data_IF_550518603118
#
_entry.id   IF_550518603118
#
_cell.length_a   1.000
_cell.length_b   1.000
_cell.length_c   1.000
_cell.angle_alpha   90.00
_cell.angle_beta   90.00
_cell.angle_gamma   90.00
#
_symmetry.space_group_name_H-M   'P 1'
#
loop_
_entity.id
_entity.type
_entity.pdbx_description
1 polymer ?
#
# COMPACT_ATOMS: atom_id res chain seq x y z
N UNK A 1 27.47 5.78 10.14
CA UNK A 1 26.50 5.93 8.67
C UNK A 1 25.50 6.59 8.71
N UNK A 2 25.30 7.66 7.35
CA UNK A 2 23.68 8.31 7.60
C UNK A 2 22.75 7.36 7.69
N UNK A 3 21.09 8.02 8.27
CA UNK A 3 20.25 7.53 8.46
C UNK A 3 19.30 8.18 7.36
N UNK A 4 18.64 7.55 6.40
CA UNK A 4 18.10 7.66 5.58
C UNK A 4 16.62 7.53 5.74
N UNK A 5 15.12 8.81 5.16
CA UNK A 5 13.75 8.22 5.11
C UNK A 5 13.76 8.49 3.74
N UNK A 6 13.05 6.99 3.29
CA UNK A 6 12.76 7.02 1.68
C UNK A 6 11.08 7.38 1.77
N UNK A 7 10.53 8.44 1.45
CA UNK A 7 9.28 8.87 0.58
C UNK A 7 8.70 8.00 -0.58
N UNK A 8 8.24 6.58 -0.01
CA UNK A 8 7.69 5.71 -0.99
C UNK A 8 5.88 5.21 -1.83
N UNK A 9 6.20 5.30 -2.97
CA UNK A 9 4.85 4.79 -3.44
C UNK A 9 4.93 3.38 -3.95
N UNK A 10 3.90 2.93 -4.57
CA UNK A 10 3.94 1.51 -4.90
C UNK A 10 5.30 0.97 -5.68
N UNK A 11 5.23 0.52 -6.72
CA UNK A 11 6.37 -0.84 -7.32
C UNK A 11 7.59 0.34 -7.60
N UNK A 12 7.74 1.05 -8.11
CA UNK A 12 8.97 2.22 -8.51
C UNK A 12 9.73 2.18 -7.49
N UNK A 13 9.25 3.34 -5.96
CA UNK A 13 9.71 3.10 -4.64
C UNK A 13 10.00 1.81 -4.11
N UNK A 14 8.88 0.34 -4.10
CA UNK A 14 9.46 -0.31 -2.96
C UNK A 14 11.02 -0.87 -3.90
N UNK A 15 10.92 -0.85 -5.32
CA UNK A 15 12.33 -1.06 -5.86
C UNK A 15 13.97 -0.63 -5.26
N UNK A 16 13.83 0.79 -5.69
CA UNK A 16 14.27 1.67 -5.13
C UNK A 16 15.05 1.26 -3.36
N UNK A 17 13.64 0.98 -2.37
CA UNK A 17 13.69 0.76 -1.33
C UNK A 17 14.73 -0.18 -0.85
N UNK A 18 14.30 -1.79 -2.07
CA UNK A 18 15.28 -2.46 -1.77
C UNK A 18 16.55 -2.62 -2.23
N UNK A 19 16.78 -1.84 -2.93
CA UNK A 19 18.36 -1.54 -2.90
C UNK A 19 18.90 -0.86 -2.02
N UNK A 20 17.86 0.65 -1.26
CA UNK A 20 18.75 0.57 -0.26
C UNK A 20 18.53 -0.03 1.47
N UNK A 21 18.11 -1.25 1.47
CA UNK A 21 17.35 -2.38 2.42
C UNK A 21 18.70 -3.11 2.50
N UNK A 22 19.27 -3.27 0.93
CA UNK A 22 20.75 -4.50 0.96
C UNK A 22 22.46 -3.49 1.23
N UNK A 23 21.61 -2.76 1.21
CA UNK A 23 23.32 -1.44 1.38
C UNK A 23 23.27 -1.01 2.97
N UNK A 24 22.48 -0.75 3.80
CA UNK A 24 22.25 -0.12 4.93
C UNK A 24 21.76 -1.09 6.01
N UNK A 25 22.19 -0.80 7.14
CA UNK A 25 21.10 -1.37 8.22
C UNK A 25 19.99 -0.84 8.38
N UNK A 26 19.22 -1.72 9.21
CA UNK A 26 18.17 -1.10 9.62
C UNK A 26 17.45 -0.64 10.05
N UNK A 27 18.57 0.11 11.31
CA UNK A 27 18.43 1.08 12.12
C UNK A 27 19.04 2.50 11.60
N UNK A 28 19.66 2.53 10.16
CA UNK A 28 19.83 3.31 9.39
C UNK A 28 18.52 3.73 8.42
N UNK A 29 17.29 2.96 8.19
CA UNK A 29 16.24 2.92 7.18
C UNK A 29 15.21 3.23 7.87
N UNK A 30 14.25 4.25 7.41
CA UNK A 30 12.76 4.53 7.23
C UNK A 30 12.56 4.70 6.21
N UNK A 31 11.15 3.95 5.64
CA UNK A 31 10.09 4.08 4.73
C UNK A 31 8.89 4.25 5.05
N UNK A 32 8.57 5.48 4.77
CA UNK A 32 6.94 6.04 4.85
C UNK A 32 6.78 5.66 3.41
N UNK A 33 5.29 5.40 3.31
CA UNK A 33 4.26 4.95 2.75
C UNK A 33 3.32 5.27 1.98
N UNK A 34 2.52 5.63 1.40
CA UNK A 34 1.65 6.89 0.39
C UNK A 34 0.62 5.03 1.26
N UNK A 35 -0.51 6.27 1.49
CA UNK A 35 -1.78 5.39 1.99
C UNK A 35 -2.88 6.53 1.22
N UNK A 36 -2.80 6.94 0.36
CA UNK A 36 -3.70 7.91 -0.47
C UNK A 36 -4.21 7.03 -1.54
N UNK A 37 -3.62 5.85 -1.86
CA UNK A 37 -4.60 4.89 -2.79
C UNK A 37 -5.14 3.77 -1.82
N UNK A 38 -5.11 3.48 -0.22
CA UNK A 38 -5.87 2.60 0.33
C UNK A 38 -7.39 2.86 -0.10
N UNK A 39 -8.07 1.85 0.02
CA UNK A 39 -9.63 1.19 -0.21
C UNK A 39 -9.75 0.02 -0.03
N UNK A 40 -11.54 0.27 0.08
CA UNK A 40 -11.93 -0.83 0.85
C UNK A 40 -12.91 -1.40 -0.16
N UNK A 41 -12.27 -2.77 -0.37
CA UNK A 41 -13.00 -3.78 -0.96
C UNK A 41 -13.45 -5.14 -0.83
N UNK A 42 -14.65 -5.13 -0.70
CA UNK A 42 -15.29 -6.71 -0.49
C UNK A 42 -14.90 -6.79 1.32
N UNK A 43 -15.46 -5.41 1.50
CA UNK A 43 -15.23 -5.14 3.32
C UNK A 43 -14.22 -5.38 3.82
N UNK A 44 -12.97 -5.53 2.98
CA UNK A 44 -11.74 -5.66 3.59
C UNK A 44 -10.74 -4.74 3.46
N UNK A 45 -9.47 -3.97 4.15
CA UNK A 45 -8.94 -2.83 3.55
C UNK A 45 -8.01 -3.21 2.78
N UNK A 46 -7.79 -2.80 1.78
CA UNK A 46 -6.69 -2.65 1.08
C UNK A 46 -5.86 -1.97 1.30
N UNK A 47 -4.58 -1.67 0.81
CA UNK A 47 -3.15 -0.92 0.98
C UNK A 47 -2.38 -1.59 -0.17
N UNK A 48 -2.35 -0.69 -0.86
CA UNK A 48 -1.47 -1.21 -2.22
C UNK A 48 -0.15 -0.71 -2.27
N UNK A 49 -0.04 0.06 -1.81
CA UNK A 49 1.50 0.24 -1.82
C UNK A 49 2.30 -0.46 -0.23
N UNK A 50 1.77 -0.38 0.90
CA UNK A 50 2.00 -0.86 1.85
C UNK A 50 2.37 -2.57 1.30
N UNK A 51 1.43 -2.68 0.45
CA UNK A 51 1.91 -4.12 0.49
C UNK A 51 2.61 -4.62 -0.82
N UNK A 52 2.99 -3.63 -1.41
CA UNK A 52 3.82 -3.79 -2.52
C UNK A 52 5.36 -3.79 -2.32
N UNK A 53 5.25 -2.56 -0.87
CA UNK A 53 6.78 -2.36 -0.15
C UNK A 53 6.94 -3.38 0.09
N UNK A 54 6.36 -4.37 1.48
CA UNK A 54 6.11 -5.45 2.27
C UNK A 54 6.66 -6.76 1.30
N UNK A 55 6.11 -7.22 0.53
CA UNK A 55 6.25 -8.04 -0.70
C UNK A 55 7.26 -8.03 -1.45
N UNK A 56 7.75 -6.81 -1.88
CA UNK A 56 9.08 -5.99 -2.35
C UNK A 56 10.31 -6.74 -1.55
N UNK A 57 10.23 -5.73 -0.08
CA UNK A 57 11.26 -5.58 0.55
C UNK A 57 11.30 -7.81 0.89
N UNK A 58 10.61 -8.23 1.49
CA UNK A 58 10.31 -9.42 1.88
C UNK A 58 10.72 -10.39 1.01
N UNK A 59 11.18 -10.24 -0.38
CA UNK A 59 11.09 -11.06 -1.65
C UNK A 59 9.70 -12.42 -2.01
N UNK A 60 8.95 -11.47 -1.20
CA UNK A 60 7.57 -12.77 -1.67
C UNK A 60 6.96 -11.47 -3.05
N UNK A 61 7.34 -10.91 -3.14
CA UNK A 61 6.24 -9.92 -4.57
C UNK A 61 6.51 -10.78 -6.30
N UNK A 62 5.50 -10.88 -6.98
CA UNK A 62 5.61 -11.75 -7.97
C UNK A 62 6.28 -10.32 -9.33
N UNK A 63 7.51 -10.73 -8.93
CA UNK A 63 8.26 -10.11 -10.43
C UNK A 63 8.05 -9.99 -11.48
N UNK A 64 7.64 -11.14 -12.06
CA UNK A 64 7.00 -11.38 -13.41
C UNK A 64 5.35 -10.42 -13.70
N UNK A 65 4.90 -10.13 -13.12
CA UNK A 65 3.26 -9.21 -13.08
C UNK A 65 4.13 -7.66 -12.35
N UNK A 66 5.05 -7.57 -11.33
CA UNK A 66 5.00 -6.41 -10.99
C UNK A 66 4.30 -5.98 -9.58
N UNK A 67 3.30 -7.23 -9.26
CA UNK A 67 2.45 -6.76 -7.97
C UNK A 67 1.65 -7.54 -7.65
N UNK A 68 1.23 -7.91 -6.40
CA UNK A 68 0.75 -9.17 -5.55
C UNK A 68 1.92 -10.18 -5.49
N UNK A 69 1.28 -11.16 -4.46
CA UNK A 69 2.56 -12.35 -4.07
C UNK A 69 2.98 -13.25 -5.49
N UNK A 70 4.18 -13.92 -5.18
CA UNK A 70 4.73 -14.76 -5.52
C UNK A 70 4.08 -16.22 -5.31
N UNK A 71 3.56 -17.10 -6.40
CA UNK A 71 3.37 -18.39 -6.32
C UNK A 71 1.71 -17.81 -5.73
N UNK A 72 0.84 -16.96 -6.08
CA UNK A 72 -0.52 -16.75 -5.90
C UNK A 72 -1.34 -18.16 -6.32
N UNK A 73 -2.68 -18.75 -5.88
CA UNK A 73 -3.77 -19.49 -6.78
C UNK A 73 -5.20 -18.12 -6.32
N UNK A 74 -6.03 -18.47 -7.53
CA UNK A 74 -7.16 -17.65 -7.50
C UNK A 74 -8.39 -18.63 -7.32
N UNK A 75 -8.50 -19.31 -6.31
CA UNK A 75 -9.56 -20.56 -5.99
C UNK A 75 -11.21 -19.60 -5.46
N UNK A 76 -10.40 -18.55 -4.35
CA UNK A 76 -11.77 -17.33 -3.39
C UNK A 76 -12.04 -16.88 -5.20
N UNK A 77 -11.24 -16.32 -5.57
CA UNK A 77 -11.84 -15.45 -6.85
C UNK A 77 -12.38 -15.83 -8.24
N UNK A 78 -12.09 -17.52 -8.20
CA UNK A 78 -12.73 -18.17 -8.74
C UNK A 78 -14.05 -18.17 -8.56
N UNK A 79 -14.28 -18.85 -7.19
CA UNK A 79 -15.49 -19.04 -6.78
C UNK A 79 -16.54 -18.01 -6.53
N UNK A 80 -15.78 -16.33 -6.36
CA UNK A 80 -16.54 -15.74 -6.15
C UNK A 80 -17.28 -14.38 -7.00
N UNK A 81 -16.64 -15.31 -8.62
CA UNK A 81 -17.07 -15.38 -10.02
C UNK A 81 -18.39 -15.81 -9.99
N UNK A 82 -17.94 -17.21 -9.48
CA UNK A 82 -19.82 -17.93 -9.79
C UNK A 82 -20.69 -17.54 -9.04
N UNK A 83 -20.63 -17.07 -8.14
CA UNK A 83 -21.99 -16.27 -7.39
C UNK A 83 -22.52 -15.04 -7.76
N UNK A 84 -21.54 -14.83 -8.80
CA UNK A 84 -21.67 -13.16 -9.36
C UNK A 84 -21.30 -12.05 -9.11
N UNK A 85 -20.22 -12.22 -7.88
CA UNK A 85 -19.92 -11.33 -7.22
C UNK A 85 -18.54 -10.46 -7.95
N UNK A 86 -17.89 -9.38 -7.25
CA UNK A 86 -17.05 -8.45 -7.85
C UNK A 86 -15.82 -8.88 -7.95
N UNK A 87 -15.31 -9.33 -9.31
CA UNK A 87 -13.74 -9.70 -9.51
C UNK A 87 -13.40 -8.60 -10.48
N UNK A 88 -13.58 -7.55 -10.17
CA UNK A 88 -12.73 -6.83 -10.98
C UNK A 88 -11.17 -6.39 -10.37
N UNK A 89 -11.28 -6.34 -8.76
CA UNK A 89 -9.80 -6.07 -8.48
C UNK A 89 -9.46 -7.37 -8.16
N UNK A 90 -8.12 -8.02 -8.77
CA UNK A 90 -7.76 -8.92 -8.43
C UNK A 90 -7.02 -9.41 -7.54
N UNK A 91 -7.16 -10.11 -6.43
CA UNK A 91 -6.55 -10.43 -4.92
C UNK A 91 -6.42 -12.15 -5.10
N UNK A 92 -5.18 -12.29 -5.18
CA UNK A 92 -4.86 -14.19 -5.06
C UNK A 92 -5.23 -14.39 -3.33
N UNK A 93 -5.28 -15.71 -3.06
CA UNK A 93 -5.47 -16.53 -2.33
C UNK A 93 -4.59 -16.33 -0.87
N UNK A 94 -3.39 -15.96 -1.31
CA UNK A 94 -1.95 -15.26 -0.43
C UNK A 94 -2.46 -13.95 -0.29
N UNK A 95 -2.50 -13.49 -0.86
CA UNK A 95 -2.31 -11.32 -1.16
C UNK A 95 -3.73 -11.45 0.10
N UNK A 96 -5.11 -12.00 -0.42
CA UNK A 96 -6.57 -12.03 0.21
C UNK A 96 -6.19 -12.66 1.86
N UNK A 97 -5.46 -13.16 2.17
CA UNK A 97 -4.99 -13.52 3.60
C UNK A 97 -4.24 -12.39 4.24
N UNK A 98 -3.56 -11.81 3.87
CA UNK A 98 -2.88 -10.49 4.29
C UNK A 98 -4.18 -9.08 4.45
N UNK A 99 -4.93 -9.13 3.70
CA UNK A 99 -5.96 -7.81 3.83
C UNK A 99 -7.10 -8.50 4.66
N UNK A 100 -7.43 -9.17 4.90
CA UNK A 100 -8.10 -10.34 6.30
C UNK A 100 -7.80 -10.03 7.41
N UNK A 101 -5.95 -10.50 7.59
CA UNK A 101 -5.70 -10.13 9.16
C UNK A 101 -5.40 -8.77 9.21
N UNK A 102 -5.27 -8.05 8.29
CA UNK A 102 -4.96 -6.50 8.41
C UNK A 102 -6.00 -5.74 8.86
N UNK A 103 -7.68 -6.48 8.24
CA UNK A 103 -8.65 -5.48 8.27
C UNK A 103 -8.96 -6.25 10.04
N UNK A 104 -9.14 -7.56 10.52
CA UNK A 104 -9.01 -8.11 11.51
C UNK A 104 -8.39 -7.18 12.54
N UNK A 105 -6.65 -6.72 12.53
CA UNK A 105 -5.90 -5.92 13.36
C UNK A 105 -6.85 -4.57 14.00
N UNK A 106 -7.52 -3.37 12.46
CA UNK A 106 -7.96 -2.81 12.41
C UNK A 106 -8.87 -2.66 13.28
N UNK A 107 -10.25 -3.72 12.49
CA UNK A 107 -11.31 -3.71 13.82
C UNK A 107 -11.28 -4.10 15.12
N UNK A 108 -10.30 -4.77 15.61
CA UNK A 108 -9.83 -4.98 16.96
C UNK A 108 -9.37 -3.60 17.89
N UNK A 109 -9.17 -2.49 16.89
CA UNK A 109 -8.42 -1.07 17.74
C UNK A 109 -6.98 -1.03 17.64
N UNK A 110 -6.22 -1.52 16.44
CA UNK A 110 -4.94 -1.80 16.28
C UNK A 110 -4.93 -0.03 14.83
N UNK A 111 -4.24 0.85 15.60
CA UNK A 111 -3.45 1.43 14.04
C UNK A 111 -3.30 0.65 12.55
N UNK A 112 -2.95 1.31 11.99
CA UNK A 112 -2.58 1.25 10.51
C UNK A 112 -0.98 0.98 10.71
N UNK A 113 -0.46 1.72 11.51
CA UNK A 113 0.53 1.65 11.71
C UNK A 113 1.36 0.50 12.70
N UNK A 114 0.29 -0.31 13.85
CA UNK A 114 0.31 -0.97 14.60
C UNK A 114 0.40 -2.37 14.03
N UNK A 115 -0.65 -2.23 12.59
CA UNK A 115 -1.54 -3.41 11.88
C UNK A 115 0.04 -3.42 11.00
N UNK A 116 0.65 -2.51 10.12
CA UNK A 116 1.72 -2.68 9.45
C UNK A 116 2.82 -3.14 10.27
N UNK A 117 3.42 -2.79 11.15
CA UNK A 117 4.16 -3.58 12.26
C UNK A 117 4.29 -4.96 12.64
N UNK A 118 3.38 -5.26 12.71
CA UNK A 118 2.90 -7.08 12.79
C UNK A 118 2.91 -7.90 11.76
N UNK A 119 2.09 -7.07 10.55
CA UNK A 119 2.42 -7.75 9.41
C UNK A 119 3.72 -7.86 8.63
N UNK A 120 4.31 -7.00 9.09
CA UNK A 120 6.18 -6.77 8.66
C UNK A 120 6.94 -8.02 9.34
N UNK A 121 6.30 -7.93 10.31
CA UNK A 121 7.42 -8.83 11.85
C UNK A 121 7.21 -10.52 10.75
N UNK A 122 5.81 -10.47 10.28
CA UNK A 122 5.14 -11.72 9.99
C UNK A 122 6.33 -11.83 8.67
N UNK A 123 6.32 -11.10 7.74
CA UNK A 123 7.03 -10.85 6.59
C UNK A 123 8.90 -11.19 6.88
N UNK A 124 9.15 -11.16 7.98
CA UNK A 124 10.75 -11.17 8.83
C UNK A 124 11.57 -10.00 7.97
N UNK A 125 10.77 -8.70 8.28
CA UNK A 125 10.79 -7.33 7.89
C UNK A 125 11.45 -6.89 9.43
N UNK A 126 12.14 -5.73 9.21
CA UNK A 126 12.88 -5.13 10.68
C UNK A 126 11.50 -4.07 10.54
N UNK A 127 11.14 -3.30 11.60
CA UNK A 127 10.21 -1.97 12.06
C UNK A 127 10.33 -0.83 11.10
N UNK A 128 10.62 -0.59 10.43
CA UNK A 128 11.28 0.63 10.09
C UNK A 128 10.27 0.68 8.56
N UNK A 129 9.42 0.10 8.29
CA UNK A 129 7.75 0.52 7.05
C UNK A 129 6.94 1.39 8.20
N UNK A 130 6.67 2.56 8.01
CA UNK A 130 5.67 3.67 8.03
C UNK A 130 4.38 3.63 6.67
N UNK A 131 3.25 3.53 7.45
CA UNK A 131 2.30 4.36 6.24
C UNK A 131 2.19 5.68 6.89
N UNK A 132 2.02 6.41 5.58
CA UNK A 132 2.02 8.04 5.67
C UNK A 132 1.69 8.84 6.67
N UNK A 133 -0.22 8.12 6.97
CA UNK A 133 -0.84 8.49 8.02
C UNK A 133 -1.58 7.48 8.80
N UNK A 134 -1.94 7.42 10.02
CA UNK A 134 -3.00 6.08 10.31
C UNK A 134 -4.71 6.34 10.06
N UNK A 135 -4.93 7.68 9.46
CA UNK A 135 -6.33 8.26 9.02
C UNK A 135 -6.34 7.59 7.85
N UNK A 136 -7.47 7.59 7.21
CA UNK A 136 -8.06 6.41 6.00
C UNK A 136 -8.31 7.95 5.00
N UNK A 137 -7.49 8.42 3.94
CA UNK A 137 -6.63 8.86 2.91
C UNK A 137 -7.39 8.28 1.93
N UNK A 138 -8.04 8.42 1.03
CA UNK A 138 -8.85 7.74 -0.34
C UNK A 138 -8.40 9.22 -1.80
N UNK A 139 -7.74 8.71 -2.45
CA UNK A 139 -7.71 9.37 -3.23
C UNK A 139 -8.93 9.14 -4.58
N UNK A 140 -9.70 10.05 -4.92
CA UNK A 140 -10.80 9.75 -5.95
C UNK A 140 -10.59 10.78 -7.15
N UNK A 141 -11.06 10.55 -8.33
CA UNK A 141 -10.90 10.80 -9.58
C UNK A 141 -12.09 10.83 -10.12
N UNK A 142 -12.38 12.51 -10.10
CA UNK A 142 -13.30 13.39 -10.90
C UNK A 142 -13.12 13.05 -12.17
N UNK A 143 -14.60 13.02 -12.75
CA UNK A 143 -14.74 12.44 -14.43
C UNK A 143 -15.75 13.46 -14.33
N UNK A 144 -16.14 14.07 -15.73
CA UNK A 144 -17.26 14.52 -16.24
C UNK A 144 -18.71 14.18 -15.93
N UNK A 145 -18.93 12.61 -15.55
CA UNK A 145 -20.05 12.03 -15.00
C UNK A 145 -20.31 11.45 -13.59
N UNK A 146 -19.35 11.35 -13.14
CA UNK A 146 -18.99 10.46 -11.80
C UNK A 146 -17.63 10.76 -10.92
N UNK A 147 -17.60 10.66 -9.70
CA UNK A 147 -16.52 10.61 -8.75
C UNK A 147 -16.05 8.88 -8.39
N UNK A 148 -14.84 8.47 -8.77
CA UNK A 148 -14.62 7.26 -8.84
C UNK A 148 -13.37 7.33 -7.75
N UNK A 149 -13.27 6.18 -7.06
CA UNK A 149 -12.17 6.11 -6.52
C UNK A 149 -10.83 5.45 -6.93
N UNK A 150 -9.53 5.83 -6.56
CA UNK A 150 -8.67 5.81 -7.90
C UNK A 150 -8.41 4.40 -8.35
N UNK A 151 -8.89 3.13 -7.88
CA UNK A 151 -8.41 1.92 -7.95
C UNK A 151 -9.62 1.62 -9.16
N UNK A 152 -10.77 2.20 -8.91
CA UNK A 152 -11.87 1.41 -9.71
C UNK A 152 -11.56 3.10 -10.83
N UNK A 153 -10.89 3.95 -11.45
CA UNK A 153 -10.55 4.55 -12.17
C UNK A 153 -9.19 3.69 -13.16
N UNK A 154 -8.39 3.71 -12.25
CA UNK A 154 -6.91 2.77 -12.74
C UNK A 154 -7.11 1.26 -12.95
N UNK A 155 -7.66 0.72 -12.36
CA UNK A 155 -7.84 -0.67 -12.75
C UNK A 155 -9.23 -1.31 -13.62
N UNK A 156 -10.35 -1.03 -12.75
CA UNK A 156 -11.55 -1.38 -13.66
C UNK A 156 -12.10 -1.13 -14.57
N UNK A 157 -11.20 0.63 -15.03
CA UNK A 157 -12.10 1.66 -15.74
C UNK A 157 -10.69 1.84 -16.97
N UNK A 158 -9.22 1.36 -16.36
CA UNK A 158 -7.94 1.24 -17.15
C UNK A 158 -7.79 2.76 -17.67
N UNK A 159 -7.91 4.03 -16.60
CA UNK A 159 -7.96 5.26 -17.23
C UNK A 159 -8.54 5.81 -18.22
N UNK A 160 -9.65 5.14 -18.38
CA UNK A 160 -9.95 5.56 -20.00
C UNK A 160 -11.02 6.52 -19.87
N UNK A 161 -11.97 6.83 -18.83
CA UNK A 161 -12.46 7.92 -18.49
C UNK A 161 -11.63 9.40 -18.61
N UNK A 162 -11.87 10.60 -19.77
CA UNK A 162 -11.23 11.66 -18.93
C UNK A 162 -11.19 12.45 -17.80
N UNK A 163 -10.53 12.44 -16.86
CA UNK A 163 -9.75 13.06 -15.65
C UNK A 163 -10.31 14.84 -15.71
N UNK A 164 -11.19 15.06 -14.55
CA UNK A 164 -11.52 16.49 -14.34
C UNK A 164 -11.01 17.28 -13.42
N UNK A 165 -10.57 16.85 -11.56
CA UNK A 165 -10.20 16.84 -10.71
C UNK A 165 -9.68 15.42 -10.34
N UNK A 166 -8.88 15.87 -8.99
CA UNK A 166 -8.58 15.12 -7.88
C UNK A 166 -8.86 15.52 -6.46
N UNK A 167 -9.88 14.49 -6.03
CA UNK A 167 -10.41 14.80 -4.25
C UNK A 167 -9.74 13.66 -3.87
N UNK A 168 -9.08 13.92 -2.45
CA UNK A 168 -8.78 13.47 -1.55
C UNK A 168 -9.21 13.78 -0.22
N UNK A 169 -10.35 12.29 -0.08
CA UNK A 169 -10.92 12.60 0.80
C UNK A 169 -10.27 11.85 2.07
N UNK A 170 -10.96 12.64 3.19
CA UNK A 170 -10.23 12.53 4.61
C UNK A 170 -9.02 13.24 5.07
N UNK A 171 -8.18 13.97 3.70
CA UNK A 171 -7.21 14.68 3.92
C UNK A 171 -7.13 15.99 5.22
N UNK A 172 -8.19 16.20 5.23
CA UNK A 172 -8.69 17.80 6.13
C UNK A 172 -7.85 16.80 7.57
N UNK A 173 -8.40 15.68 7.83
CA UNK A 173 -8.13 14.97 9.12
C UNK A 173 -6.87 14.37 9.10
N UNK A 174 -6.04 14.05 8.26
CA UNK A 174 -4.86 13.09 8.41
C UNK A 174 -3.83 14.32 8.86
N UNK A 175 -2.90 13.47 10.22
CA UNK A 175 -1.93 13.86 10.51
C UNK A 175 -1.09 12.97 9.87
N UNK A 176 0.54 13.33 9.50
CA UNK A 176 2.07 12.46 9.59
C UNK A 176 1.75 11.29 10.80
N UNK A 177 2.60 10.45 10.21
CA UNK A 177 2.28 9.26 11.21
C UNK A 177 3.56 9.76 12.30
N UNK A 178 2.63 9.58 13.76
CA UNK A 178 3.68 10.66 14.87
C UNK A 178 4.67 9.46 15.37
N UNK A 179 4.56 8.11 14.82
CA UNK A 179 5.51 7.06 15.11
C UNK A 179 6.99 7.07 14.58
N UNK A 180 7.25 8.28 13.65
CA UNK A 180 8.51 8.69 12.90
C UNK A 180 9.08 9.73 13.53
N UNK A 181 10.32 9.12 14.19
CA UNK A 181 11.44 10.67 15.17
C UNK A 181 11.93 11.11 13.19
N UNK A 182 11.23 12.23 12.87
CA UNK A 182 12.09 13.35 11.92
C UNK A 182 13.51 13.42 12.19
N UNK A 183 13.56 13.70 13.11
CA UNK A 183 14.93 14.44 13.33
C UNK A 183 15.95 13.31 14.03
N UNK A 184 15.66 11.55 13.48
CA UNK A 184 16.85 10.72 13.19
C UNK A 184 16.99 10.78 12.03
N UNK A 185 16.96 11.17 11.42
CA UNK A 185 17.05 10.85 9.49
C UNK A 185 17.69 12.42 8.85
N UNK A 186 19.14 11.96 8.48
CA UNK A 186 19.95 13.27 7.62
C UNK A 186 19.28 13.41 6.52
N UNK A 187 18.70 12.17 5.70
CA UNK A 187 18.59 12.30 4.33
C UNK A 187 17.23 12.19 4.10
N UNK A 188 16.62 12.56 3.39
CA UNK A 188 14.99 12.22 2.93
C UNK A 188 15.00 12.18 1.22
N UNK A 189 14.74 10.89 0.91
CA UNK A 189 14.74 10.39 -0.28
C UNK A 189 13.41 9.89 -0.97
N UNK A 190 12.87 11.16 -2.07
CA UNK A 190 11.89 11.00 -2.70
C UNK A 190 11.94 9.96 -3.77
N UNK A 191 11.09 8.83 -3.55
CA UNK A 191 11.50 7.70 -4.35
C UNK A 191 10.59 7.85 -5.92
N UNK A 192 10.75 6.92 -7.18
CA UNK A 192 10.38 6.87 -7.81
C UNK A 192 8.29 6.54 -7.89
N UNK A 193 7.28 7.66 -7.81
CA UNK A 193 6.33 7.20 -7.87
C UNK A 193 5.52 7.74 -8.74
N UNK A 194 4.42 7.35 -9.01
CA UNK A 194 3.11 7.98 -10.07
C UNK A 194 2.97 9.41 -9.38
N UNK A 195 3.53 10.45 -9.97
CA UNK A 195 2.99 11.98 -9.81
C UNK A 195 1.30 12.11 -9.49
N UNK A 196 0.41 11.16 -9.45
CA UNK A 196 -1.32 11.65 -9.64
C UNK A 196 -1.58 10.22 -8.09
#
# INVERSE_FOLDING_TARGET
MKNYLLLCGGVGGAKLALGFKEILSPENLGIVVNTGDDFTHLNLKICPDLDTVMYTLSGESDVSKGWGRKNETWNMLSALSELDGETWFQLGDKDLATHIHRTKLLQSGYSLQEATSILSKLFNLPDFIYPMSNESVETYVQTKNRLLSFQEYFVKLQCKPPVTDFVFKGLDAAEFNHSIDLDAFEEIVICPSNPF
#
